data_IF_253194501351
#
_entry.id   IF_253194501351
#
_cell.length_a   1.000
_cell.length_b   1.000
_cell.length_c   1.000
_cell.angle_alpha   90.00
_cell.angle_beta   90.00
_cell.angle_gamma   90.00
#
_symmetry.space_group_name_H-M   'P 1'
#
loop_
_entity.id
_entity.type
_entity.pdbx_description
1 polymer ?
#
# COMPACT_ATOMS: atom_id res chain seq x y z
N UNK A 1 -27.11 -14.63 2.29
CA UNK A 1 -26.87 -15.16 1.32
C UNK A 1 -26.33 -16.55 1.35
N UNK A 2 -26.03 -17.58 1.83
CA UNK A 2 -26.24 -18.91 1.67
C UNK A 2 -27.10 -19.41 1.21
N UNK A 3 -27.96 -19.14 2.75
CA UNK A 3 -29.65 -19.54 2.63
C UNK A 3 -30.25 -19.15 1.57
N UNK A 4 -30.04 -17.72 0.94
CA UNK A 4 -30.63 -17.12 0.04
C UNK A 4 -30.31 -18.02 -1.54
N UNK A 5 -28.87 -18.33 -1.74
CA UNK A 5 -28.34 -18.98 -2.86
C UNK A 5 -29.33 -19.71 -2.98
N UNK A 6 -29.58 -20.82 -2.02
CA UNK A 6 -30.15 -22.23 -1.65
C UNK A 6 -31.60 -22.06 -1.95
N UNK A 7 -32.14 -20.99 -1.48
CA UNK A 7 -33.12 -20.75 -2.15
C UNK A 7 -33.68 -20.46 -3.07
N UNK A 8 -32.73 -19.31 -4.00
CA UNK A 8 -33.31 -19.50 -5.27
C UNK A 8 -32.87 -20.50 -6.43
N UNK A 9 -32.35 -21.73 -5.74
CA UNK A 9 -31.58 -22.40 -6.46
C UNK A 9 -30.31 -22.06 -7.45
N UNK A 10 -29.42 -21.61 -6.84
CA UNK A 10 -28.33 -21.50 -7.90
C UNK A 10 -27.01 -22.41 -6.85
N UNK A 11 -26.66 -22.97 -7.92
CA UNK A 11 -25.46 -23.89 -7.74
C UNK A 11 -23.74 -22.96 -7.15
N UNK A 12 -23.31 -23.21 -6.42
CA UNK A 12 -22.23 -22.48 -5.55
C UNK A 12 -21.50 -23.44 -4.65
N UNK A 13 -20.24 -22.90 -4.79
CA UNK A 13 -18.97 -23.88 -3.94
C UNK A 13 -18.15 -22.77 -2.59
N UNK A 14 -19.09 -22.88 -1.52
CA UNK A 14 -18.34 -22.46 -0.54
C UNK A 14 -17.10 -22.26 -0.15
N UNK A 15 -16.60 -21.05 -0.22
CA UNK A 15 -14.79 -21.29 0.61
C UNK A 15 -14.89 -20.28 1.99
N UNK A 16 -14.21 -20.92 3.13
CA UNK A 16 -14.04 -20.84 4.09
C UNK A 16 -13.04 -19.40 3.84
N UNK A 17 -11.98 -19.78 3.46
CA UNK A 17 -10.77 -18.82 3.64
C UNK A 17 -10.16 -19.20 1.85
N UNK A 18 -10.25 -17.59 1.49
CA UNK A 18 -9.38 -17.82 -0.51
C UNK A 18 -7.86 -17.49 0.33
N UNK A 19 -7.33 -16.65 1.07
CA UNK A 19 -6.45 -16.63 1.87
C UNK A 19 -5.87 -17.46 1.87
N UNK A 20 -6.24 -18.34 2.97
CA UNK A 20 -5.60 -19.71 3.71
C UNK A 20 -5.61 -20.61 1.87
N UNK A 21 -6.46 -20.91 0.81
CA UNK A 21 -6.53 -21.80 0.20
C UNK A 21 -5.27 -21.33 -0.83
N UNK A 22 -5.32 -20.27 -1.32
CA UNK A 22 -3.86 -19.24 -2.12
C UNK A 22 -2.47 -19.38 -1.18
N UNK A 23 -2.49 -18.97 -0.09
CA UNK A 23 -0.94 -19.49 0.97
C UNK A 23 -0.68 -20.95 0.35
N UNK A 24 -1.86 -21.89 0.11
CA UNK A 24 -1.19 -23.65 0.46
C UNK A 24 -1.08 -23.92 -1.27
N UNK A 25 -1.66 -23.07 -1.94
CA UNK A 25 -1.48 -23.34 -3.45
C UNK A 25 -2.58 -24.43 -3.86
N UNK A 26 -3.88 -24.21 -2.79
CA UNK A 26 -5.27 -25.58 -2.91
C UNK A 26 -5.35 -25.54 -4.42
N UNK A 27 -5.43 -27.19 -5.27
CA UNK A 27 -5.72 -27.19 -6.27
C UNK A 27 -6.88 -26.94 -6.61
N UNK A 28 -8.10 -26.27 -5.79
CA UNK A 28 -9.41 -26.11 -6.46
C UNK A 28 -9.25 -24.62 -7.03
N UNK A 29 -8.00 -23.77 -6.76
CA UNK A 29 -7.69 -22.54 -7.41
C UNK A 29 -7.44 -22.89 -8.91
N UNK A 30 -7.16 -24.14 -9.64
CA UNK A 30 -6.83 -24.67 -10.53
C UNK A 30 -7.69 -24.69 -11.32
N UNK A 31 -8.40 -25.33 -10.48
CA UNK A 31 -9.78 -26.09 -11.24
C UNK A 31 -10.69 -24.92 -11.81
N UNK A 32 -10.94 -23.77 -10.44
CA UNK A 32 -11.61 -22.68 -11.29
C UNK A 32 -11.42 -21.74 -12.03
N UNK A 33 -9.88 -21.54 -12.09
CA UNK A 33 -9.42 -21.09 -13.20
C UNK A 33 -9.18 -21.31 -14.26
N UNK A 34 -9.74 -22.44 -14.36
CA UNK A 34 -9.57 -23.33 -16.05
C UNK A 34 -11.38 -23.18 -16.36
N UNK A 35 -12.36 -23.26 -15.59
CA UNK A 35 -13.26 -22.78 -16.04
C UNK A 35 -13.78 -22.17 -16.94
N UNK A 36 -15.10 -22.49 -17.96
CA UNK A 36 -14.63 -21.34 -18.99
C UNK A 36 -15.85 -20.10 -18.76
N UNK A 37 -16.77 -19.80 -17.78
CA UNK A 37 -17.14 -18.44 -16.94
C UNK A 37 -17.16 -19.10 -15.51
N UNK A 38 -16.91 -18.16 -14.62
CA UNK A 38 -16.81 -18.29 -13.08
C UNK A 38 -17.27 -16.69 -12.51
N UNK A 39 -18.66 -16.44 -12.03
CA UNK A 39 -18.25 -15.54 -10.83
C UNK A 39 -17.56 -15.17 -9.89
N UNK A 40 -17.21 -15.02 -9.05
CA UNK A 40 -16.50 -15.08 -7.47
C UNK A 40 -17.12 -13.99 -6.89
N UNK A 41 -17.62 -14.17 -5.64
CA UNK A 41 -18.48 -13.45 -5.06
C UNK A 41 -17.62 -12.84 -3.56
N UNK A 42 -16.87 -12.50 -3.50
CA UNK A 42 -15.31 -12.15 -2.59
C UNK A 42 -15.39 -10.41 -1.94
N UNK A 43 -13.70 -10.61 -1.82
CA UNK A 43 -13.54 -8.86 -1.58
C UNK A 43 -13.00 -8.39 -2.83
N UNK A 44 -12.53 -6.94 -2.84
CA UNK A 44 -11.91 -6.53 -4.35
C UNK A 44 -11.58 -7.02 -5.11
N UNK A 45 -11.83 -6.84 -6.64
CA UNK A 45 -11.22 -7.52 -7.54
C UNK A 45 -9.31 -7.30 -7.62
N UNK A 46 -8.76 -6.86 -7.15
CA UNK A 46 -7.45 -6.65 -7.16
C UNK A 46 -6.73 -7.54 -6.28
N UNK A 47 -7.49 -8.03 -5.26
CA UNK A 47 -7.02 -8.75 -4.11
C UNK A 47 -7.54 -10.40 -4.30
N UNK A 48 -8.66 -10.38 -5.37
CA UNK A 48 -8.97 -11.68 -5.51
C UNK A 48 -8.32 -12.32 -6.92
N UNK A 49 -7.88 -11.55 -8.06
CA UNK A 49 -6.77 -11.52 -9.27
C UNK A 49 -5.74 -12.24 -8.85
N UNK A 50 -4.86 -11.31 -7.43
CA UNK A 50 -3.72 -11.29 -7.04
C UNK A 50 -3.54 -12.33 -6.00
N UNK A 51 -4.64 -13.18 -5.39
CA UNK A 51 -4.19 -14.60 -4.70
C UNK A 51 -4.56 -15.71 -5.65
N UNK A 52 -5.17 -15.38 -6.52
CA UNK A 52 -5.18 -16.58 -7.70
C UNK A 52 -3.63 -16.74 -7.99
N UNK A 53 -3.08 -15.39 -8.44
CA UNK A 53 -1.60 -15.66 -9.01
C UNK A 53 -0.72 -16.07 -8.31
N UNK A 54 -0.80 -15.65 -6.94
CA UNK A 54 0.11 -16.15 -5.66
C UNK A 54 -0.19 -17.38 -5.58
N UNK A 55 -1.41 -18.15 -5.54
CA UNK A 55 -1.99 -19.50 -5.58
C UNK A 55 -1.66 -20.67 -6.88
N UNK A 56 -0.51 -19.76 -7.68
CA UNK A 56 -0.27 -20.04 -8.73
C UNK A 56 -1.34 -20.79 -10.09
N UNK A 57 -2.44 -20.14 -10.41
CA UNK A 57 -3.51 -20.69 -10.61
C UNK A 57 -4.18 -18.70 -10.93
N UNK A 58 -3.37 -18.06 -12.07
CA UNK A 58 -3.97 -16.99 -12.45
C UNK A 58 -5.40 -17.27 -13.50
N UNK A 59 -6.14 -15.96 -13.02
CA UNK A 59 -7.47 -16.16 -13.69
C UNK A 59 -7.70 -15.40 -14.91
N UNK A 60 -8.32 -15.77 -15.89
CA UNK A 60 -8.19 -15.09 -17.24
C UNK A 60 -9.26 -13.85 -17.01
N UNK A 61 -9.21 -12.23 -17.16
CA UNK A 61 -10.38 -11.32 -17.18
C UNK A 61 -11.46 -11.54 -17.60
N UNK A 62 -11.12 -12.21 -19.09
CA UNK A 62 -12.58 -12.32 -20.23
C UNK A 62 -13.53 -13.33 -19.49
N UNK A 63 -13.03 -14.36 -18.61
CA UNK A 63 -13.72 -15.57 -17.98
C UNK A 63 -14.53 -15.29 -16.76
N UNK A 64 -13.78 -14.62 -16.25
CA UNK A 64 -14.82 -14.19 -14.89
C UNK A 64 -14.96 -12.85 -14.87
N UNK A 65 -16.31 -12.86 -13.72
CA UNK A 65 -16.93 -11.66 -12.91
C UNK A 65 -16.08 -11.59 -11.54
N UNK A 66 -16.43 -10.70 -10.78
CA UNK A 66 -15.94 -10.33 -9.64
C UNK A 66 -17.48 -9.46 -8.88
N UNK A 67 -17.87 -10.16 -7.83
CA UNK A 67 -18.85 -9.68 -7.03
C UNK A 67 -18.00 -8.82 -5.70
N UNK A 68 -18.31 -8.05 -5.21
CA UNK A 68 -17.72 -7.44 -4.54
C UNK A 68 -18.39 -7.15 -2.91
N UNK A 69 -18.40 -7.82 -2.29
CA UNK A 69 -18.80 -8.20 -1.21
C UNK A 69 -18.46 -6.87 -0.21
N UNK A 70 -17.72 -6.31 -0.06
CA UNK A 70 -17.15 -5.12 0.80
C UNK A 70 -17.72 -3.73 0.42
N UNK A 71 -18.26 -4.35 -0.99
CA UNK A 71 -19.08 -2.09 -0.85
C UNK A 71 -20.44 -2.73 -1.65
N UNK A 72 -20.57 -3.89 -2.40
CA UNK A 72 -21.48 -4.21 -3.20
C UNK A 72 -22.93 -4.92 -2.02
N UNK A 73 -24.01 -4.05 -2.34
CA UNK A 73 -25.22 -5.25 -1.50
C UNK A 73 -25.40 -6.16 -1.50
N UNK A 74 -26.02 -7.10 -1.01
CA UNK A 74 -26.31 -8.31 -0.91
C UNK A 74 -27.87 -8.60 -2.21
N UNK A 75 -28.33 -7.39 -1.84
CA UNK A 75 -29.80 -7.43 -3.29
C UNK A 75 -29.08 -7.57 -4.44
N UNK A 76 -28.21 -6.37 -4.88
CA UNK A 76 -27.40 -6.82 -6.03
C UNK A 76 -26.34 -7.41 -6.01
N UNK A 77 -25.99 -8.10 -5.43
CA UNK A 77 -24.93 -9.47 -6.27
C UNK A 77 -26.08 -10.51 -6.39
N UNK A 78 -27.20 -10.82 -5.39
CA UNK A 78 -27.98 -12.03 -5.98
C UNK A 78 -29.01 -11.46 -7.01
N UNK A 79 -28.90 -10.07 -7.71
CA UNK A 79 -29.70 -9.66 -8.90
C UNK A 79 -28.36 -10.23 -9.98
N UNK A 80 -27.43 -9.97 -9.48
CA UNK A 80 -26.48 -10.44 -10.24
C UNK A 80 -26.06 -12.06 -11.34
N UNK A 81 -26.21 -12.82 -10.13
CA UNK A 81 -26.00 -14.15 -9.96
C UNK A 81 -27.44 -14.95 -10.45
N UNK A 82 -28.37 -14.27 -10.53
CA UNK A 82 -29.86 -14.93 -10.86
C UNK A 82 -30.00 -14.83 -12.50
N UNK A 83 -28.69 -14.58 -12.97
CA UNK A 83 -29.31 -14.60 -14.66
C UNK A 83 -28.25 -15.68 -15.10
N UNK A 84 -27.70 -16.68 -14.01
CA UNK A 84 -27.20 -17.76 -14.08
C UNK A 84 -28.38 -19.31 -14.09
N UNK A 85 -27.98 -20.32 -15.17
CA UNK A 85 -29.56 -21.25 -15.23
C UNK A 85 -29.16 -22.17 -14.05
N UNK A 86 -30.08 -22.88 -13.46
CA UNK A 86 -30.19 -23.45 -11.81
C UNK A 86 -29.87 -24.87 -13.02
N UNK A 87 -28.97 -25.47 -12.06
CA UNK A 87 -28.88 -27.03 -12.40
C UNK A 87 -29.23 -27.24 -11.18
N UNK A 88 -29.27 -28.41 -10.97
CA UNK A 88 -29.48 -29.07 -9.37
C UNK A 88 -28.40 -30.49 -9.04
N UNK A 89 -27.72 -29.66 -8.50
CA UNK A 89 -26.68 -30.63 -7.80
C UNK A 89 -26.07 -29.93 -6.26
N UNK A 90 -25.00 -31.13 -5.33
CA UNK A 90 -24.95 -30.86 -4.00
C UNK A 90 -23.94 -29.61 -4.08
N UNK A 91 -24.14 -28.97 -3.38
CA UNK A 91 -22.84 -27.90 -2.52
C UNK A 91 -21.89 -28.47 -1.76
N UNK A 92 -20.70 -28.22 -2.79
CA UNK A 92 -18.99 -28.57 -2.08
C UNK A 92 -19.09 -27.43 -1.09
N UNK A 93 -18.76 -27.81 0.05
CA UNK A 93 -17.63 -27.03 1.28
C UNK A 93 -16.69 -26.96 1.09
N UNK A 94 -15.56 -25.89 0.74
CA UNK A 94 -14.34 -26.17 0.96
C UNK A 94 -14.20 -25.71 2.68
N UNK A 95 -14.03 -26.74 3.67
CA UNK A 95 -13.78 -26.34 4.54
C UNK A 95 -12.12 -25.91 4.86
N UNK A 96 -11.73 -24.91 5.62
CA UNK A 96 -10.42 -24.88 6.63
C UNK A 96 -9.62 -25.92 7.07
N UNK A 97 -8.37 -25.77 6.46
CA UNK A 97 -7.46 -26.79 7.20
C UNK A 97 -7.44 -26.39 8.68
N UNK A 98 -8.02 -27.70 8.90
CA UNK A 98 -8.29 -28.08 10.99
C UNK A 98 -6.67 -27.64 11.72
N UNK A 99 -5.58 -27.31 11.24
CA UNK A 99 -4.02 -27.61 11.42
C UNK A 99 -3.92 -26.01 11.74
N UNK A 100 -4.23 -25.37 12.60
CA UNK A 100 -3.81 -23.97 13.71
C UNK A 100 -4.74 -23.03 13.73
N UNK A 101 -3.61 -22.41 14.55
CA UNK A 101 -4.33 -20.46 15.14
C UNK A 101 -3.68 -19.96 14.00
N UNK A 102 -2.99 -20.04 13.25
CA UNK A 102 -2.49 -19.02 12.11
C UNK A 102 -3.38 -19.01 11.23
N UNK A 103 -3.39 -17.79 11.10
CA UNK A 103 -4.50 -16.13 10.86
C UNK A 103 -3.70 -16.14 9.07
N UNK A 104 -4.20 -16.75 7.88
CA UNK A 104 -3.96 -16.41 6.82
C UNK A 104 -3.67 -14.86 6.17
N UNK A 105 -2.70 -14.26 7.29
CA UNK A 105 -2.36 -13.13 6.90
C UNK A 105 -1.11 -12.99 5.82
N UNK A 106 -1.16 -12.15 4.87
CA UNK A 106 0.18 -12.12 3.97
C UNK A 106 0.13 -11.10 2.76
N UNK A 107 0.83 -10.46 2.27
CA UNK A 107 0.91 -9.54 1.28
C UNK A 107 0.62 -10.26 -0.07
N UNK A 108 -0.09 -9.80 -1.41
CA UNK A 108 0.16 -10.41 -2.51
C UNK A 108 0.63 -9.07 -3.39
N UNK A 109 1.13 -9.28 -4.19
CA UNK A 109 1.44 -8.33 -5.35
C UNK A 109 0.89 -7.91 -6.26
N UNK A 110 0.43 -7.07 -6.50
CA UNK A 110 0.08 -6.30 -7.59
C UNK A 110 1.30 -6.18 -8.73
N UNK A 111 1.16 -7.28 -9.95
CA UNK A 111 2.51 -7.09 -10.90
C UNK A 111 2.09 -6.24 -11.87
N UNK A 112 0.96 -5.84 -12.00
CA UNK A 112 0.70 -4.88 -12.87
C UNK A 112 0.97 -3.65 -12.50
N UNK A 113 0.94 -3.14 -11.19
CA UNK A 113 1.59 -1.84 -10.34
C UNK A 113 2.79 -1.63 -10.16
N UNK A 114 3.50 -3.24 -9.72
CA UNK A 114 4.64 -3.53 -9.32
C UNK A 114 6.06 -2.70 -10.21
N UNK A 115 6.74 -1.62 -10.12
CA UNK A 115 7.55 -0.82 -10.74
C UNK A 115 8.85 -2.01 -10.92
N UNK A 116 8.80 -2.97 -9.87
CA UNK A 116 10.03 -3.90 -8.95
C UNK A 116 11.17 -3.54 -8.52
N UNK A 117 10.95 -2.05 -7.53
CA UNK A 117 11.76 -1.32 -7.07
C UNK A 117 12.33 -1.89 -6.00
N UNK A 118 12.02 -2.92 -5.03
CA UNK A 118 12.72 -3.95 -4.10
C UNK A 118 12.56 -3.13 -2.96
N UNK A 119 11.77 -2.16 -2.94
CA UNK A 119 11.54 -1.45 -1.39
C UNK A 119 10.82 -2.50 -0.27
N UNK A 120 9.73 -2.88 -0.70
CA UNK A 120 9.03 -4.17 0.23
C UNK A 120 9.90 -5.05 0.55
N UNK A 121 11.14 -5.63 -0.11
CA UNK A 121 11.85 -6.64 0.11
C UNK A 121 12.85 -6.07 1.46
N UNK A 122 13.90 -4.90 1.13
CA UNK A 122 14.17 -4.40 1.93
C UNK A 122 13.75 -3.78 3.16
N UNK A 123 12.76 -3.49 3.59
CA UNK A 123 11.98 -3.16 4.64
C UNK A 123 11.18 -3.93 4.89
N UNK A 124 10.73 -5.02 4.49
CA UNK A 124 10.66 -6.11 5.47
C UNK A 124 11.46 -7.08 6.35
N UNK A 125 11.34 -6.81 7.70
CA UNK A 125 12.17 -7.39 8.52
C UNK A 125 11.77 -9.02 8.78
N UNK A 126 10.68 -9.48 8.50
CA UNK A 126 10.32 -10.98 8.26
C UNK A 126 10.88 -11.74 7.68
N UNK A 127 11.15 -11.26 6.07
CA UNK A 127 11.75 -12.54 5.55
C UNK A 127 10.41 -12.94 4.40
N UNK A 128 9.59 -12.16 4.46
CA UNK A 128 8.07 -12.62 3.71
C UNK A 128 8.28 -12.65 1.84
N UNK A 129 9.54 -11.39 1.68
CA UNK A 129 10.07 -11.84 0.22
C UNK A 129 11.32 -11.92 0.04
N UNK A 130 11.12 -12.23 -1.09
CA UNK A 130 12.49 -12.70 -2.32
C UNK A 130 12.35 -12.43 -3.49
N UNK A 131 13.46 -12.91 -4.09
CA UNK A 131 13.63 -12.36 -5.51
C UNK A 131 13.98 -13.75 -6.77
N UNK A 132 12.40 -13.58 -7.46
CA UNK A 132 12.92 -14.64 -8.55
C UNK A 132 13.84 -15.02 -9.11
N UNK A 133 13.84 -16.00 -9.86
CA UNK A 133 15.56 -16.36 -10.71
C UNK A 133 15.90 -15.04 -12.03
N UNK A 134 14.46 -14.42 -12.72
CA UNK A 134 14.52 -13.12 -13.28
C UNK A 134 14.56 -11.67 -12.31
N UNK A 135 14.96 -12.13 -11.01
CA UNK A 135 14.83 -10.71 -10.32
C UNK A 135 13.54 -9.90 -9.98
N UNK A 136 12.58 -10.62 -10.21
CA UNK A 136 11.65 -10.18 -10.12
C UNK A 136 10.99 -10.26 -8.18
N UNK A 137 10.48 -9.17 -7.66
CA UNK A 137 10.17 -9.65 -6.02
C UNK A 137 8.80 -10.39 -6.33
N UNK A 138 8.90 -11.58 -5.46
CA UNK A 138 7.68 -12.47 -5.10
C UNK A 138 7.61 -12.33 -3.17
N UNK A 139 6.76 -12.88 -3.22
CA UNK A 139 6.33 -13.33 -2.09
C UNK A 139 6.96 -15.01 -1.59
N UNK A 140 7.89 -15.53 -0.93
CA UNK A 140 8.48 -16.35 -0.70
C UNK A 140 7.81 -17.17 0.72
N UNK A 141 7.85 -16.66 1.42
CA UNK A 141 7.70 -17.02 2.61
C UNK A 141 6.41 -16.48 3.42
N UNK A 142 4.85 -16.26 2.83
CA UNK A 142 3.60 -15.71 3.21
C UNK A 142 3.64 -16.29 4.98
N UNK A 143 3.58 -17.35 5.45
CA UNK A 143 3.41 -17.58 6.80
C UNK A 143 4.68 -16.72 7.75
N UNK A 144 5.56 -15.88 7.24
CA UNK A 144 6.29 -15.07 8.08
C UNK A 144 5.71 -13.83 8.29
N UNK A 145 5.05 -13.69 7.92
CA UNK A 145 4.43 -12.18 7.93
C UNK A 145 3.74 -11.85 8.99
N UNK A 146 4.00 -10.55 9.92
CA UNK A 146 3.97 -10.06 10.84
C UNK A 146 2.09 -10.05 10.80
N UNK A 147 0.92 -10.51 11.70
CA UNK A 147 -0.34 -10.15 11.63
C UNK A 147 -0.39 -9.38 11.87
N UNK A 148 -1.47 -8.29 10.89
CA UNK A 148 -2.06 -7.05 11.23
C UNK A 148 -1.08 -5.91 10.99
N UNK A 149 0.56 -6.23 10.58
CA UNK A 149 1.41 -5.03 9.94
C UNK A 149 1.36 -5.13 7.94
N UNK A 150 0.81 -3.88 8.02
CA UNK A 150 0.77 -3.51 6.47
C UNK A 150 1.59 -2.49 6.16
N UNK A 151 3.09 -2.49 6.71
CA UNK A 151 4.21 -1.59 6.33
C UNK A 151 4.60 -1.69 5.18
N UNK A 152 4.89 -2.56 4.79
CA UNK A 152 5.44 -3.03 3.27
C UNK A 152 4.56 -2.45 2.19
N UNK A 153 3.23 -2.24 2.61
CA UNK A 153 2.39 -1.28 1.73
C UNK A 153 2.02 0.01 1.52
N UNK A 154 2.37 0.51 2.41
CA UNK A 154 2.93 1.82 2.92
C UNK A 154 3.98 2.56 2.34
N UNK A 155 4.86 1.62 2.12
CA UNK A 155 6.16 1.69 2.14
C UNK A 155 6.33 1.96 0.21
N UNK A 156 5.49 1.01 -0.37
CA UNK A 156 5.21 1.12 -1.73
C UNK A 156 4.87 2.33 -2.48
N UNK A 157 5.42 2.66 -3.47
CA UNK A 157 5.23 4.00 -4.29
C UNK A 157 4.36 3.78 -5.44
N UNK A 158 4.37 2.44 -5.51
CA UNK A 158 2.91 2.53 -6.72
C UNK A 158 1.84 1.55 -6.15
N UNK A 159 1.98 1.53 -4.66
CA UNK A 159 0.52 1.04 -3.77
C UNK A 159 0.26 -0.67 -4.69
N UNK A 160 1.51 -1.39 -4.89
CA UNK A 160 1.47 -2.81 -6.00
C UNK A 160 1.10 -4.28 -4.56
N UNK A 161 1.53 -3.79 -3.23
CA UNK A 161 1.37 -4.31 -1.91
C UNK A 161 -0.09 -4.79 -1.18
N UNK A 162 -0.82 -5.83 -1.58
CA UNK A 162 -2.46 -5.51 -1.08
C UNK A 162 -2.01 -6.39 -0.27
N UNK A 163 -2.78 -6.29 1.26
CA UNK A 163 -3.52 -7.62 2.08
C UNK A 163 -4.68 -7.79 2.34
N UNK A 164 -5.08 -8.82 1.32
CA UNK A 164 -6.90 -8.58 1.21
C UNK A 164 -7.89 -8.60 2.90
N UNK A 165 -7.14 -9.36 3.85
CA UNK A 165 -7.77 -9.10 5.02
C UNK A 165 -7.40 -7.45 6.04
N UNK A 166 -7.14 -6.69 5.15
CA UNK A 166 -6.44 -5.23 5.74
C UNK A 166 -7.99 -4.83 5.82
N UNK A 167 -8.28 -3.43 6.40
CA UNK A 167 -9.44 -2.49 6.31
C UNK A 167 -8.96 -1.67 5.31
N UNK A 168 -8.25 -0.73 5.73
CA UNK A 168 -7.69 0.45 4.88
C UNK A 168 -7.61 0.40 3.08
N UNK A 169 -8.03 1.23 2.60
CA UNK A 169 -7.74 1.50 1.13
C UNK A 169 -6.57 2.39 0.86
N UNK A 170 -5.43 1.95 -0.02
CA UNK A 170 -5.95 0.81 -1.00
C UNK A 170 -5.31 -0.36 -0.96
N UNK A 171 -4.69 -0.53 0.19
CA UNK A 171 -3.82 -1.44 0.73
C UNK A 171 -4.78 -2.97 0.93
N UNK A 172 -6.04 -2.83 1.17
CA UNK A 172 -6.90 -4.18 1.01
C UNK A 172 -7.33 -4.45 -0.27
N UNK A 173 -7.01 -4.32 -0.92
CA UNK A 173 -7.17 -4.33 -3.01
C UNK A 173 -8.46 -3.46 -3.84
N UNK A 174 -8.82 -2.05 -3.03
CA UNK A 174 -9.38 -1.22 -3.41
C UNK A 174 -9.19 -0.66 -4.45
N UNK A 175 -9.62 0.41 -5.20
CA UNK A 175 -9.32 1.09 -6.15
C UNK A 175 -8.29 2.56 -5.50
N UNK A 176 -6.84 2.13 -6.29
CA UNK A 176 -5.56 3.32 -5.72
C UNK A 176 -5.80 4.36 -6.41
N UNK A 177 -6.33 5.35 -5.62
CA UNK A 177 -6.89 6.47 -6.23
C UNK A 177 -5.46 7.57 -7.00
N UNK A 178 -5.56 8.40 -6.93
CA UNK A 178 -4.85 9.78 -7.76
C UNK A 178 -4.11 10.32 -6.96
N UNK A 179 -4.93 11.17 -5.99
CA UNK A 179 -4.88 12.14 -5.03
C UNK A 179 -4.15 11.94 -3.90
N UNK A 180 -3.40 11.03 -3.29
CA UNK A 180 -2.39 10.77 -2.49
C UNK A 180 -1.21 11.56 -2.79
N UNK A 181 -0.61 11.56 -4.08
CA UNK A 181 0.39 12.75 -4.44
C UNK A 181 0.30 14.24 -4.23
N UNK A 182 -1.07 14.84 -4.69
CA UNK A 182 -2.04 16.01 -5.12
C UNK A 182 -1.95 16.55 -3.56
N UNK A 183 -2.87 16.07 -2.68
CA UNK A 183 -2.51 16.24 -1.26
C UNK A 183 -1.64 16.91 -0.37
N UNK A 184 -0.42 15.67 -0.63
CA UNK A 184 1.31 16.38 -0.20
C UNK A 184 1.92 17.19 -0.74
N UNK A 185 1.78 17.60 -1.69
CA UNK A 185 2.11 18.69 -2.50
C UNK A 185 1.68 19.84 -2.20
N UNK A 186 0.14 20.32 -1.76
CA UNK A 186 -0.62 21.36 -1.44
C UNK A 186 -0.48 21.42 0.29
N UNK A 187 -0.42 20.26 0.54
CA UNK A 187 -0.26 20.57 2.50
C UNK A 187 1.17 21.24 2.42
N UNK A 188 2.27 20.98 2.11
CA UNK A 188 3.73 21.09 1.51
C UNK A 188 3.76 22.61 0.93
N UNK A 189 2.72 23.19 0.32
CA UNK A 189 3.19 24.22 -0.72
C UNK A 189 4.05 24.78 -1.34
N UNK A 190 4.05 23.71 -2.14
CA UNK A 190 5.15 23.81 -3.76
C UNK A 190 6.01 22.50 -3.69
N UNK A 191 6.19 22.46 -4.80
CA UNK A 191 6.97 20.75 -5.14
C UNK A 191 8.69 20.76 -4.09
N UNK A 192 8.41 19.20 -3.76
CA UNK A 192 9.54 19.11 -2.46
C UNK A 192 11.27 19.64 -3.21
N UNK A 193 10.91 18.92 -4.87
CA UNK A 193 12.35 19.19 -5.60
C UNK A 193 12.79 20.73 -5.15
N UNK A 194 11.85 21.67 -5.52
CA UNK A 194 12.02 23.01 -5.91
C UNK A 194 12.78 23.87 -4.23
N UNK A 195 12.36 23.27 -3.50
CA UNK A 195 12.34 23.58 -2.01
C UNK A 195 13.85 23.13 -1.76
N UNK A 196 13.87 21.52 -2.01
CA UNK A 196 15.67 21.22 -1.93
C UNK A 196 16.59 21.82 -2.56
N UNK A 197 16.28 21.87 -4.20
CA UNK A 197 16.93 22.66 -5.09
C UNK A 197 17.39 24.23 -4.58
N UNK A 198 16.61 25.02 -4.08
CA UNK A 198 16.72 26.65 -3.05
C UNK A 198 17.43 25.89 -2.11
N UNK A 199 18.01 24.92 -1.02
CA UNK A 199 18.87 24.44 -0.14
C UNK A 199 19.95 24.35 -0.70
N UNK A 200 20.64 23.42 -1.53
CA UNK A 200 21.27 23.25 -2.70
C UNK A 200 22.21 24.57 -2.99
N UNK A 201 21.33 25.61 -3.44
CA UNK A 201 21.98 26.94 -4.19
C UNK A 201 22.37 27.85 -3.42
N UNK A 202 22.15 28.02 -1.56
CA UNK A 202 22.79 29.14 -1.27
C UNK A 202 23.79 28.29 0.03
N UNK A 203 25.26 28.51 -0.67
CA UNK A 203 26.07 28.48 0.26
C UNK A 203 26.23 29.68 0.47
N UNK A 204 25.75 29.79 1.88
CA UNK A 204 26.02 31.62 2.45
C UNK A 204 24.65 31.75 3.64
N UNK A 205 24.79 31.84 5.09
CA UNK A 205 23.99 32.16 5.84
C UNK A 205 24.84 33.68 5.96
N UNK A 206 23.97 34.53 4.87
CA UNK A 206 24.20 35.90 5.85
C UNK A 206 22.16 36.13 5.59
N UNK A 207 22.07 36.44 7.03
CA UNK A 207 21.09 37.01 7.54
C UNK A 207 20.05 37.40 6.84
N UNK A 208 18.57 36.86 6.63
CA UNK A 208 17.21 37.65 5.98
C UNK A 208 16.43 37.56 7.61
N UNK A 209 16.31 38.67 7.85
CA UNK A 209 15.83 39.19 9.11
C UNK A 209 14.78 40.11 7.79
N UNK A 210 13.60 39.45 7.68
CA UNK A 210 12.45 39.64 6.91
C UNK A 210 11.39 38.20 6.67
N UNK A 211 10.83 37.54 7.71
CA UNK A 211 9.77 36.60 7.33
C UNK A 211 9.42 35.81 8.52
N UNK A 212 8.82 36.88 9.73
CA UNK A 212 8.50 36.33 11.01
C UNK A 212 7.18 36.20 11.12
N UNK A 213 6.31 37.53 10.05
CA UNK A 213 4.97 37.27 9.61
C UNK A 213 4.28 36.36 8.74
N UNK A 214 5.22 35.61 7.96
CA UNK A 214 5.04 34.69 6.95
C UNK A 214 4.67 33.31 8.17
N UNK A 215 5.59 33.10 9.00
CA UNK A 215 6.02 31.76 9.21
C UNK A 215 4.57 31.31 10.41
N UNK A 216 4.38 32.58 11.67
CA UNK A 216 3.49 32.61 12.19
C UNK A 216 1.55 32.02 11.14
N UNK A 217 1.39 32.32 10.33
CA UNK A 217 0.58 32.53 9.28
C UNK A 217 0.33 31.11 8.81
N UNK A 218 1.43 30.39 8.43
CA UNK A 218 1.16 28.89 7.99
C UNK A 218 1.34 28.07 8.64
N UNK A 219 2.19 28.51 10.35
CA UNK A 219 2.14 27.36 11.47
C UNK A 219 0.52 27.38 11.67
N UNK A 220 -0.21 28.06 11.74
CA UNK A 220 -1.76 28.66 12.10
C UNK A 220 -2.53 27.68 11.25
N UNK A 221 -2.50 28.17 9.68
CA UNK A 221 -3.05 26.97 9.31
C UNK A 221 -2.80 25.69 8.98
N UNK A 222 -1.54 25.04 9.18
CA UNK A 222 -1.30 23.55 9.38
C UNK A 222 -1.85 23.26 10.40
N UNK A 223 -1.81 23.52 11.51
CA UNK A 223 -2.51 23.79 13.11
C UNK A 223 -4.00 22.99 12.69
N UNK A 224 -4.78 23.95 12.34
CA UNK A 224 -5.84 23.66 12.48
C UNK A 224 -6.16 22.73 10.71
N UNK A 225 -5.71 22.08 9.63
CA UNK A 225 -5.39 21.71 8.58
C UNK A 225 -5.29 20.04 9.13
N UNK A 226 -4.47 19.98 10.07
CA UNK A 226 -4.69 18.40 10.75
C UNK A 226 -5.01 18.11 11.99
N UNK A 227 -5.49 19.07 12.35
CA UNK A 227 -6.42 18.39 13.66
C UNK A 227 -5.39 18.52 14.71
N UNK A 228 -4.36 19.54 14.82
CA UNK A 228 -3.13 19.37 15.98
C UNK A 228 -3.72 19.98 17.41
N UNK A 229 -4.09 19.53 18.68
CA UNK A 229 -4.32 19.62 19.64
C UNK A 229 -3.03 20.75 20.32
N UNK A 230 -4.01 22.40 20.15
CA UNK A 230 -3.19 23.43 20.86
C UNK A 230 -2.12 23.17 21.76
N UNK A 231 -2.24 22.00 22.91
CA UNK A 231 -1.44 21.46 24.12
C UNK A 231 0.02 20.67 23.58
N UNK A 232 0.08 20.39 22.08
CA UNK A 232 1.08 19.55 21.06
C UNK A 232 1.60 20.60 21.05
N UNK A 233 1.73 21.87 20.58
CA UNK A 233 2.25 22.81 20.12
C UNK A 233 2.72 24.06 21.55
N UNK A 234 2.14 23.77 22.26
CA UNK A 234 2.32 24.41 23.85
C UNK A 234 3.53 23.54 24.42
N UNK A 235 3.62 22.69 24.23
CA UNK A 235 4.70 21.79 24.75
C UNK A 235 5.75 21.56 23.96
N UNK A 236 5.82 22.19 22.60
CA UNK A 236 6.88 22.04 21.81
C UNK A 236 7.58 23.70 21.63
N UNK A 237 7.02 24.74 22.30
CA UNK A 237 7.31 25.77 22.45
C UNK A 237 7.43 26.90 23.26
N UNK A 238 7.47 25.48 24.32
CA UNK A 238 8.46 26.45 25.86
C UNK A 238 9.68 25.15 26.08
N UNK A 239 10.43 24.02 25.63
CA UNK A 239 11.19 23.51 26.20
C UNK A 239 12.14 23.45 24.71
N UNK A 240 12.08 23.09 23.74
CA UNK A 240 12.71 22.52 22.58
C UNK A 240 13.73 23.67 21.98
N UNK A 241 13.21 24.79 21.85
CA UNK A 241 14.16 26.28 21.08
C UNK A 241 15.07 26.72 21.52
N UNK A 242 15.60 26.04 22.84
CA UNK A 242 16.85 26.16 23.13
C UNK A 242 18.06 25.25 23.71
N UNK A 243 17.38 24.27 23.10
CA UNK A 243 18.39 23.22 23.53
C UNK A 243 18.63 21.78 22.05
N UNK A 244 18.39 22.99 20.73
CA UNK A 244 18.52 22.20 19.46
C UNK A 244 20.04 23.13 19.25
N UNK A 245 21.05 23.69 20.25
CA UNK A 245 22.05 24.43 19.94
C UNK A 245 22.99 23.35 20.29
N UNK A 246 23.07 22.33 20.51
CA UNK A 246 24.11 21.47 20.28
C UNK A 246 25.22 21.18 19.93
N UNK A 247 26.35 21.73 19.77
CA UNK A 247 27.58 21.34 18.92
C UNK A 247 27.49 20.64 17.40
N UNK A 248 27.58 21.63 16.41
CA UNK A 248 28.12 21.52 15.41
C UNK A 248 29.49 20.97 15.30
N UNK A 249 29.98 20.02 15.36
CA UNK A 249 31.23 19.21 15.72
C UNK A 249 32.49 20.30 14.49
N UNK A 250 33.21 21.01 14.94
CA UNK A 250 34.16 21.70 13.77
C UNK A 250 35.42 20.87 13.76
N UNK A 251 35.00 19.70 12.82
CA UNK A 251 36.00 18.53 12.29
C UNK A 251 36.86 19.77 11.58
N UNK A 252 37.65 19.86 11.82
CA UNK A 252 38.94 20.33 11.30
C UNK A 252 39.31 20.02 9.77
N UNK A 253 38.71 20.42 8.63
CA UNK A 253 39.63 19.88 7.55
C UNK A 253 40.88 20.53 7.20
N UNK A 254 42.13 20.54 8.16
CA UNK A 254 43.33 21.44 7.83
C UNK A 254 43.88 19.89 7.27
N UNK A 255 44.18 19.45 6.17
CA UNK A 255 44.61 19.03 4.99
C UNK A 255 44.18 18.32 4.10
N UNK A 256 44.37 19.10 2.64
CA UNK A 256 44.15 18.50 1.05
C UNK A 256 43.95 19.73 0.36
N UNK A 257 45.05 19.20 -0.70
CA UNK A 257 45.41 20.75 -1.64
C UNK A 257 44.30 20.84 -2.63
N UNK A 258 44.69 22.41 -2.68
CA UNK A 258 43.38 22.92 -4.10
C UNK A 258 43.42 22.14 -5.60
N UNK A 259 42.57 21.44 -5.82
CA UNK A 259 41.81 21.41 -7.30
C UNK A 259 40.42 21.94 -7.46
N UNK A 260 40.57 23.07 -7.95
CA UNK A 260 39.39 23.83 -8.93
C UNK A 260 38.41 23.21 -8.33
N UNK A 261 37.24 23.90 -7.76
CA UNK A 261 35.97 24.11 -7.85
C UNK A 261 35.95 25.87 -8.95
N UNK A 262 35.65 25.51 -10.06
CA UNK A 262 35.47 26.64 -10.69
C UNK A 262 34.15 27.58 -10.70
N UNK A 263 33.33 28.25 -9.85
CA UNK A 263 32.77 29.10 -9.53
C UNK A 263 32.51 30.69 -9.68
N UNK A 264 32.10 30.68 -11.28
CA UNK A 264 32.45 32.20 -11.69
C UNK A 264 31.32 33.46 -11.35
N UNK A 265 31.42 33.81 -9.91
CA UNK A 265 30.52 34.83 -9.36
C UNK A 265 30.97 36.03 -9.91
N UNK A 266 30.59 36.62 -11.32
CA UNK A 266 31.04 37.88 -11.65
C UNK A 266 30.36 38.53 -10.58
N UNK A 267 31.27 39.81 -9.71
CA UNK A 267 30.41 41.13 -9.28
C UNK A 267 30.70 42.26 -10.33
N UNK A 268 29.16 42.36 -10.99
CA UNK A 268 29.23 44.02 -11.02
C UNK A 268 29.30 44.83 -10.51
N UNK A 269 29.99 45.98 -10.49
CA UNK A 269 30.28 46.93 -10.10
C UNK A 269 28.96 48.26 -10.02
#
# INVERSE_FOLDING_TARGET
MRKELTDLGIEFEAVADLCELSARKDPALKRWAKMDTIKIVACFERAVKWLFHAGGAPLQPERVEFLNMRTDSIESILGSLSECEASATEHEEIEPDKRGKWIPWFPVIDYERCANCKQCLNFCLFGVFGLSEQGQVQVQQPANCKTNCPACARVCPQKAIIFPKYTESPFNGDKVGTEDGAKLSELLGGDIHDILGRRGKCCGVSAMDAGQQQGASRLAKLQNALDIPQEVIESLSAGQIKEGNLKAGKEDCSNTEPQECNCKCKRGK
#
